data_IF_620913915072
#
_entry.id   IF_620913915072
#
_cell.length_a   1.000
_cell.length_b   1.000
_cell.length_c   1.000
_cell.angle_alpha   90.00
_cell.angle_beta   90.00
_cell.angle_gamma   90.00
#
_symmetry.space_group_name_H-M   'P 1'
#
loop_
_entity.id
_entity.type
_entity.pdbx_description
1 polymer ?
#
# COMPACT_ATOMS: atom_id res chain seq x y z
N UNK A 1 -11.76 -31.14 -20.91
CA UNK A 1 -11.05 -29.97 -19.88
C UNK A 1 -11.32 -30.70 -18.81
N UNK A 2 -9.97 -31.01 -18.09
CA UNK A 2 -10.62 -31.78 -16.83
C UNK A 2 -10.47 -30.69 -15.87
N UNK A 3 -11.89 -29.95 -15.22
CA UNK A 3 -11.49 -29.04 -14.29
C UNK A 3 -10.70 -29.30 -12.89
N UNK A 4 -10.51 -30.79 -12.65
CA UNK A 4 -10.02 -30.92 -11.24
C UNK A 4 -8.14 -30.48 -11.88
N UNK A 5 -7.81 -31.22 -13.18
CA UNK A 5 -6.24 -30.62 -13.27
C UNK A 5 -5.93 -29.20 -12.86
N UNK A 6 -6.71 -28.53 -14.00
CA UNK A 6 -6.86 -26.90 -13.94
C UNK A 6 -6.61 -26.33 -12.47
N UNK A 7 -7.49 -26.75 -11.47
CA UNK A 7 -7.75 -26.32 -10.28
C UNK A 7 -6.20 -26.74 -9.57
N UNK A 8 -5.60 -28.13 -9.86
CA UNK A 8 -4.28 -27.92 -9.19
C UNK A 8 -3.55 -27.93 -9.75
N UNK A 9 -3.18 -27.93 -11.45
CA UNK A 9 -2.52 -26.93 -11.62
C UNK A 9 -2.46 -24.97 -10.95
N UNK A 10 -3.51 -25.05 -10.55
CA UNK A 10 -3.84 -23.28 -10.14
C UNK A 10 -2.84 -23.00 -9.04
N UNK A 11 -3.12 -24.27 -7.82
CA UNK A 11 -2.48 -24.46 -6.83
C UNK A 11 -1.10 -24.71 -6.84
N UNK A 12 -0.55 -25.39 -7.65
CA UNK A 12 0.83 -25.70 -7.95
C UNK A 12 1.64 -24.58 -8.33
N UNK A 13 0.90 -23.55 -9.41
CA UNK A 13 1.72 -22.41 -9.51
C UNK A 13 1.95 -21.36 -8.05
N UNK A 14 0.73 -21.22 -7.41
CA UNK A 14 0.70 -20.50 -6.26
C UNK A 14 1.35 -20.78 -5.24
N UNK A 15 1.46 -22.08 -4.80
CA UNK A 15 3.01 -22.65 -4.14
C UNK A 15 3.89 -22.88 -4.73
N UNK A 16 4.55 -22.22 -5.94
CA UNK A 16 5.67 -22.09 -6.41
C UNK A 16 6.45 -20.70 -6.26
N UNK A 17 5.40 -19.69 -6.60
CA UNK A 17 5.52 -18.40 -6.16
C UNK A 17 5.16 -17.81 -4.75
N UNK A 18 4.77 -18.87 -3.92
CA UNK A 18 5.01 -18.32 -2.40
C UNK A 18 6.23 -18.30 -2.14
N UNK A 19 6.89 -20.05 -2.23
CA UNK A 19 7.82 -20.89 -2.35
C UNK A 19 9.61 -19.62 -2.61
N UNK A 20 8.87 -18.60 -3.31
CA UNK A 20 9.84 -17.89 -3.99
C UNK A 20 10.45 -16.59 -3.04
N UNK A 21 8.86 -16.24 -2.32
CA UNK A 21 8.43 -14.82 -1.57
C UNK A 21 10.30 -14.62 -1.19
N UNK A 22 10.36 -15.73 0.24
CA UNK A 22 11.31 -15.79 1.03
C UNK A 22 12.83 -15.07 0.63
N UNK A 23 13.26 -15.87 -0.49
CA UNK A 23 13.99 -15.53 -0.73
C UNK A 23 14.34 -14.04 -1.82
N UNK A 24 13.82 -13.84 -2.41
CA UNK A 24 13.05 -12.83 -3.65
C UNK A 24 13.00 -11.50 -2.68
N UNK A 25 12.05 -11.42 -1.28
CA UNK A 25 11.49 -10.71 -1.10
C UNK A 25 11.61 -9.92 0.42
N UNK A 26 12.49 -11.00 1.29
CA UNK A 26 12.74 -10.73 2.57
C UNK A 26 13.28 -9.68 2.71
N UNK A 27 14.82 -9.14 2.58
CA UNK A 27 15.08 -7.96 2.20
C UNK A 27 14.63 -6.39 2.09
N UNK A 28 13.83 -6.71 1.28
CA UNK A 28 12.92 -5.58 0.31
C UNK A 28 11.90 -5.45 1.73
N UNK A 29 11.17 -6.53 2.01
CA UNK A 29 10.15 -6.20 3.17
C UNK A 29 11.02 -5.73 4.28
N UNK A 30 11.68 -6.38 4.91
CA UNK A 30 12.66 -5.87 5.75
C UNK A 30 13.21 -4.35 5.61
N UNK A 31 13.50 -3.77 4.73
CA UNK A 31 13.66 -3.20 4.94
C UNK A 31 12.45 -1.51 4.97
N UNK A 32 11.53 -1.97 3.76
CA UNK A 32 10.41 -1.11 4.03
C UNK A 32 9.62 -1.15 5.55
N UNK A 33 9.92 -2.43 6.32
CA UNK A 33 9.27 -2.56 7.53
C UNK A 33 10.17 -0.86 8.53
N UNK A 34 11.20 -1.48 8.38
CA UNK A 34 11.96 -0.78 9.58
C UNK A 34 11.46 0.88 9.16
N UNK A 35 11.69 1.64 7.73
CA UNK A 35 10.94 2.86 7.28
C UNK A 35 10.06 3.23 8.26
N UNK A 36 8.85 2.21 7.60
CA UNK A 36 7.49 2.63 8.01
C UNK A 36 7.41 2.49 9.76
N UNK A 37 7.90 1.90 10.57
CA UNK A 37 8.72 1.88 11.67
C UNK A 37 9.14 3.01 12.36
N UNK A 38 9.60 3.46 11.64
CA UNK A 38 10.49 4.78 11.85
C UNK A 38 9.85 6.10 12.06
N UNK A 39 8.99 6.02 10.55
CA UNK A 39 8.68 7.10 10.24
C UNK A 39 7.17 7.23 11.28
N UNK A 40 6.21 6.21 11.74
CA UNK A 40 5.33 5.88 12.94
C UNK A 40 5.61 6.94 14.02
N UNK A 41 7.06 6.01 14.72
CA UNK A 41 7.68 6.23 15.37
C UNK A 41 7.86 8.50 15.53
N UNK A 42 8.37 9.02 14.40
CA UNK A 42 8.56 10.17 14.79
C UNK A 42 6.55 10.85 14.28
N UNK A 43 5.98 10.29 14.66
CA UNK A 43 4.40 10.73 14.27
C UNK A 43 3.78 11.22 12.66
N UNK A 44 4.73 10.26 11.85
CA UNK A 44 4.37 9.89 10.44
C UNK A 44 3.09 9.65 10.35
N UNK A 45 2.61 9.28 8.67
CA UNK A 45 1.51 9.22 8.41
C UNK A 45 1.71 7.87 7.49
N UNK A 46 1.00 6.53 7.56
CA UNK A 46 1.10 6.12 6.55
C UNK A 46 0.09 5.80 5.60
N UNK A 47 0.17 5.98 4.50
CA UNK A 47 -0.75 6.38 3.04
C UNK A 47 -0.39 4.68 2.14
N UNK A 48 -1.63 4.52 2.26
CA UNK A 48 -2.11 3.24 0.88
C UNK A 48 -2.93 4.13 -0.46
N UNK A 49 -1.94 3.38 -1.61
CA UNK A 49 -3.21 3.63 -3.03
C UNK A 49 -2.74 2.37 -3.63
N UNK A 50 -3.86 2.71 -4.50
CA UNK A 50 -3.97 1.36 -5.41
C UNK A 50 -5.62 1.09 -6.54
N UNK A 51 -5.29 0.34 -7.31
CA UNK A 51 -6.62 0.04 -8.25
C UNK A 51 -7.31 -1.24 -7.86
N UNK A 52 -8.30 -1.53 -7.90
CA UNK A 52 -8.78 -2.52 -8.12
C UNK A 52 -9.20 -3.41 -7.28
N UNK A 53 -8.05 -4.55 -6.78
CA UNK A 53 -8.09 -5.31 -5.71
C UNK A 53 -6.95 -4.61 -4.96
N UNK A 54 -6.09 -3.88 -5.34
CA UNK A 54 -5.20 -3.19 -4.81
C UNK A 54 -5.59 -1.76 -3.60
N UNK A 55 -7.04 -1.51 -4.16
CA UNK A 55 -7.52 -0.35 -3.58
C UNK A 55 -8.54 -1.05 -1.95
N UNK A 56 -8.86 -2.46 -2.61
CA UNK A 56 -9.22 -2.84 -1.45
C UNK A 56 -8.50 -3.27 -0.57
N UNK A 57 -7.14 -3.96 -1.24
CA UNK A 57 -5.92 -4.33 -0.41
C UNK A 57 -5.46 -2.84 0.91
N UNK A 58 -5.26 -1.98 -0.13
CA UNK A 58 -5.42 -0.36 0.72
C UNK A 58 -5.98 0.00 1.80
N UNK A 59 -7.55 -0.23 2.04
CA UNK A 59 -8.51 -0.26 2.92
C UNK A 59 -8.57 -1.63 4.31
N UNK A 60 -8.07 -2.26 3.92
CA UNK A 60 -7.45 -3.53 4.73
C UNK A 60 -6.44 -3.26 5.87
N UNK A 61 -5.35 -3.03 4.87
CA UNK A 61 -3.99 -2.86 5.68
C UNK A 61 -4.06 -1.26 6.46
N UNK A 62 -5.05 -0.48 6.10
CA UNK A 62 -5.65 0.88 7.06
C UNK A 62 -6.26 0.15 8.29
N UNK A 63 -7.12 -0.44 7.93
CA UNK A 63 -7.76 -1.02 9.31
C UNK A 63 -7.37 -1.47 10.02
N UNK A 64 -6.20 -2.63 9.56
CA UNK A 64 -5.34 -3.25 10.32
C UNK A 64 -4.07 -2.61 11.30
N UNK A 65 -4.09 -0.76 10.39
CA UNK A 65 -3.17 -0.01 11.49
C UNK A 65 -3.82 0.58 12.48
N UNK A 66 -5.00 1.50 12.02
CA UNK A 66 -5.38 2.37 12.78
C UNK A 66 -7.07 1.33 14.04
N UNK A 67 -7.22 0.07 13.71
CA UNK A 67 -7.54 -0.93 14.71
C UNK A 67 -7.00 -1.46 15.04
N UNK A 68 -6.40 -2.71 14.99
CA UNK A 68 -5.68 -3.70 15.71
C UNK A 68 -5.23 -5.35 14.34
N UNK A 69 -4.48 -5.64 14.57
CA UNK A 69 -4.11 -6.81 14.08
C UNK A 69 -3.91 -7.81 14.74
N UNK A 70 -2.74 -8.22 15.76
CA UNK A 70 -2.90 -9.59 16.51
C UNK A 70 -2.95 -8.87 18.13
N UNK A 71 -2.30 -7.53 17.90
CA UNK A 71 -2.85 -7.25 19.80
C UNK A 71 -3.32 -5.88 19.95
N UNK A 72 -3.86 -5.70 20.96
CA UNK A 72 -4.89 -4.80 21.45
C UNK A 72 -3.30 -3.33 21.72
N UNK A 73 -3.73 -2.30 21.13
CA UNK A 73 -2.73 -1.53 20.75
C UNK A 73 -2.87 -0.21 20.53
N UNK A 74 -2.43 0.81 20.77
CA UNK A 74 -2.71 2.53 20.33
C UNK A 74 -2.42 2.61 18.94
N UNK A 75 -4.14 2.97 18.18
CA UNK A 75 -4.21 4.00 17.05
C UNK A 75 -2.49 3.72 16.47
N UNK A 76 -2.15 3.35 14.83
CA UNK A 76 -1.13 4.05 13.87
C UNK A 76 -2.11 4.84 12.95
N UNK A 77 -0.95 5.49 12.84
CA UNK A 77 -1.29 6.47 11.82
C UNK A 77 -1.40 6.41 10.25
N UNK A 78 -2.50 5.56 9.80
CA UNK A 78 -2.72 5.44 8.36
C UNK A 78 -3.77 5.90 7.41
N UNK A 79 -3.57 5.76 6.44
CA UNK A 79 -5.31 6.23 5.36
C UNK A 79 -4.98 6.01 4.38
N UNK A 80 -6.16 5.07 3.40
CA UNK A 80 -5.93 4.51 2.53
C UNK A 80 -6.74 5.79 1.47
N UNK A 81 -6.27 5.95 0.51
CA UNK A 81 -6.41 7.55 -0.27
C UNK A 81 -7.37 6.94 -1.46
N UNK A 82 -8.15 5.55 -1.41
CA UNK A 82 -9.10 5.06 -2.28
C UNK A 82 -10.21 4.72 -2.05
N UNK A 83 -10.85 5.56 -0.71
CA UNK A 83 -12.12 5.54 -0.39
C UNK A 83 -12.81 7.07 -0.58
N UNK A 84 -12.40 7.87 -0.87
CA UNK A 84 -13.13 9.09 -1.08
C UNK A 84 -13.28 9.11 -2.50
N UNK A 85 -14.68 8.73 -2.81
CA UNK A 85 -15.05 8.36 -4.28
C UNK A 85 -15.47 9.93 -4.65
N UNK A 86 -15.58 11.10 -4.13
CA UNK A 86 -15.74 12.18 -4.84
C UNK A 86 -14.65 13.14 -4.90
N UNK A 87 -13.45 12.93 -4.01
CA UNK A 87 -12.03 13.16 -4.43
C UNK A 87 -11.57 12.61 -5.69
N UNK A 88 -11.57 11.14 -5.78
CA UNK A 88 -10.79 10.08 -6.36
C UNK A 88 -12.02 10.59 -8.40
N UNK A 89 -12.98 10.73 -8.00
CA UNK A 89 -13.86 11.28 -9.73
C UNK A 89 -13.80 12.76 -10.02
N UNK A 90 -13.73 13.30 -9.01
CA UNK A 90 -13.04 15.11 -9.31
C UNK A 90 -12.05 15.27 -9.61
N UNK A 91 -10.72 14.88 -9.04
CA UNK A 91 -9.44 14.79 -9.97
C UNK A 91 -9.64 13.92 -11.28
N UNK A 92 -9.60 12.63 -11.42
CA UNK A 92 -9.96 12.04 -12.85
C UNK A 92 -11.01 12.81 -13.41
N UNK A 93 -11.84 13.82 -13.54
CA UNK A 93 -12.79 14.01 -14.21
C UNK A 93 -11.82 15.36 -14.40
N UNK A 94 -11.32 16.22 -13.80
CA UNK A 94 -11.13 17.49 -13.62
C UNK A 94 -9.35 18.14 -14.40
N UNK A 95 -8.87 16.93 -13.77
CA UNK A 95 -7.46 16.35 -14.20
C UNK A 95 -7.43 15.06 -14.99
N UNK A 96 -6.52 14.09 -14.37
CA UNK A 96 -6.24 13.26 -14.87
C UNK A 96 -6.75 12.22 -13.93
N UNK A 97 -7.16 10.67 -14.73
CA UNK A 97 -6.86 9.41 -13.41
C UNK A 97 -5.25 9.37 -13.09
N UNK A 98 -4.71 9.24 -13.55
CA UNK A 98 -3.06 9.49 -13.24
C UNK A 98 -2.62 10.71 -11.39
N UNK A 99 -3.79 11.10 -11.54
CA UNK A 99 -3.11 12.04 -10.28
C UNK A 99 -4.41 12.00 -9.30
N UNK A 100 -5.53 11.38 -9.64
CA UNK A 100 -5.88 10.67 -7.88
C UNK A 100 -5.24 10.51 -6.79
N UNK A 101 -4.19 10.10 -6.86
CA UNK A 101 -3.58 10.29 -5.72
C UNK A 101 -2.64 10.78 -5.40
N UNK A 102 -1.79 11.55 -6.46
CA UNK A 102 -0.42 12.66 -5.91
C UNK A 102 -1.54 13.82 -5.56
N UNK A 103 -1.97 14.24 -5.88
CA UNK A 103 -3.42 15.44 -5.76
C UNK A 103 -3.37 15.17 -3.74
N UNK A 104 -3.97 14.08 -3.82
CA UNK A 104 -4.70 14.09 -2.06
C UNK A 104 -3.33 13.67 -1.55
N UNK A 105 -2.11 13.26 -1.94
CA UNK A 105 -0.92 13.16 -0.80
C UNK A 105 -0.67 14.77 -0.71
N UNK A 106 -0.53 15.53 -1.90
CA UNK A 106 -0.07 16.89 -1.73
C UNK A 106 -0.84 17.89 -0.92
N UNK A 107 -2.08 17.71 -0.96
CA UNK A 107 -2.90 18.07 0.31
C UNK A 107 -2.83 17.88 1.21
N UNK A 108 -2.27 16.62 1.85
CA UNK A 108 -2.48 15.99 2.81
C UNK A 108 -0.90 15.91 3.51
N UNK A 109 -0.25 16.39 2.48
CA UNK A 109 1.33 16.39 3.12
C UNK A 109 1.66 17.45 3.25
N UNK A 110 2.54 18.65 4.08
CA UNK A 110 3.12 19.87 4.13
C UNK A 110 4.29 19.76 3.60
N UNK A 111 4.73 20.57 2.28
CA UNK A 111 5.91 20.71 1.67
C UNK A 111 7.18 20.56 3.23
N UNK A 112 7.82 19.26 2.85
CA UNK A 112 9.01 18.85 3.85
C UNK A 112 8.58 17.56 4.57
N UNK A 113 7.84 16.65 3.94
CA UNK A 113 7.25 16.30 4.60
C UNK A 113 8.25 14.49 3.82
N UNK A 114 9.67 14.13 4.38
CA UNK A 114 10.26 13.32 4.10
C UNK A 114 10.11 12.16 3.37
N UNK A 115 8.68 11.55 3.71
CA UNK A 115 8.52 10.31 3.37
C UNK A 115 8.44 9.98 2.11
N UNK A 116 7.53 10.60 1.69
CA UNK A 116 7.28 11.10 0.12
C UNK A 116 8.67 10.91 -1.12
N UNK A 117 9.35 11.86 -0.56
CA UNK A 117 10.92 12.09 -0.83
C UNK A 117 11.97 10.28 -1.11
N UNK A 118 11.93 10.27 0.21
CA UNK A 118 12.55 8.76 0.91
C UNK A 118 11.12 7.68 -0.48
N UNK A 119 10.26 7.53 -0.51
CA UNK A 119 9.33 6.47 -1.48
C UNK A 119 10.45 6.16 -2.98
N UNK A 120 9.73 7.93 -3.34
CA UNK A 120 10.52 8.46 -4.97
C UNK A 120 11.82 8.15 -4.73
N UNK A 121 12.33 8.21 -4.12
CA UNK A 121 14.18 7.85 -4.36
C UNK A 121 14.63 6.58 -4.22
N UNK A 122 13.91 5.96 -3.64
CA UNK A 122 14.24 4.64 -3.47
C UNK A 122 13.98 3.79 -4.30
N UNK A 123 12.57 4.08 -4.92
CA UNK A 123 12.08 3.30 -6.39
C UNK A 123 12.71 3.79 -7.29
N UNK A 124 13.46 4.72 -7.28
CA UNK A 124 13.87 4.91 -8.22
C UNK A 124 12.89 6.22 -9.70
N UNK A 125 11.85 6.42 -8.93
CA UNK A 125 10.80 7.00 -9.48
C UNK A 125 10.84 8.89 -10.42
N UNK A 126 12.12 9.39 -9.78
CA UNK A 126 12.50 10.56 -9.77
C UNK A 126 14.40 10.59 -10.60
#
# INVERSE_FOLDING_TARGET
MNLLSKISENFNEHLRVIAAVPTLCSEPIQSASIQIVQSLAKGGTLFWCGNGGSAADSQHLTAELVGRFKKDRKALRSIALTTDTSVLTCVANDYSYEDIFSRQLEALTRPGHILCDLIEQELGLV
#
